data_IF_768640023932
#
_entry.id   IF_768640023932
#
_cell.length_a   1.000
_cell.length_b   1.000
_cell.length_c   1.000
_cell.angle_alpha   90.00
_cell.angle_beta   90.00
_cell.angle_gamma   90.00
#
_symmetry.space_group_name_H-M   'P 1'
#
loop_
_entity.id
_entity.type
_entity.pdbx_description
1 polymer ?
#
# COMPACT_ATOMS: atom_id res chain seq x y z
N UNK A 1 32.66 -46.03 -7.01
CA UNK A 1 32.12 -45.16 -5.87
C UNK A 1 32.31 -43.95 -5.56
N UNK A 2 31.84 -43.27 -6.82
CA UNK A 2 32.21 -41.52 -6.68
C UNK A 2 31.33 -40.46 -7.20
N UNK A 3 30.08 -41.07 -7.49
CA UNK A 3 28.65 -40.02 -8.18
C UNK A 3 27.85 -40.15 -6.70
N UNK A 4 27.55 -40.85 -5.88
CA UNK A 4 26.80 -40.48 -4.74
C UNK A 4 27.16 -39.52 -4.11
N UNK A 5 28.79 -39.72 -3.77
CA UNK A 5 29.20 -38.65 -2.69
C UNK A 5 28.90 -37.29 -3.40
N UNK A 6 29.35 -36.85 -4.04
CA UNK A 6 29.07 -35.78 -4.66
C UNK A 6 27.50 -35.41 -4.56
N UNK A 7 26.79 -36.14 -5.00
CA UNK A 7 25.37 -35.36 -4.67
C UNK A 7 25.10 -35.39 -3.04
N UNK A 8 25.38 -35.78 -1.95
CA UNK A 8 25.68 -35.85 -0.61
C UNK A 8 26.22 -34.10 -0.33
N UNK A 9 27.21 -34.00 -1.41
CA UNK A 9 27.66 -32.72 -0.89
C UNK A 9 27.70 -31.74 -0.85
N UNK A 10 26.84 -31.86 -2.92
CA UNK A 10 26.17 -30.61 -3.15
C UNK A 10 25.36 -30.83 -2.85
N UNK A 11 24.08 -31.58 -2.53
CA UNK A 11 22.86 -30.91 -1.86
C UNK A 11 22.93 -29.75 -0.62
N UNK A 12 23.59 -30.16 -0.15
CA UNK A 12 23.42 -29.04 1.51
C UNK A 12 23.91 -27.97 1.07
N UNK A 13 24.87 -27.95 -0.05
CA UNK A 13 25.67 -26.45 -0.47
C UNK A 13 24.99 -25.85 -1.45
N UNK A 14 23.50 -26.36 -2.44
CA UNK A 14 22.66 -25.97 -2.55
C UNK A 14 21.71 -25.09 -2.10
N UNK A 15 21.07 -26.17 -0.88
CA UNK A 15 19.75 -26.12 -0.23
C UNK A 15 20.90 -24.33 0.97
N UNK A 16 21.90 -24.15 1.26
CA UNK A 16 22.54 -23.21 2.08
C UNK A 16 22.52 -22.46 1.21
N UNK A 17 23.19 -22.28 -0.70
CA UNK A 17 23.13 -21.89 -0.93
C UNK A 17 21.43 -20.59 -1.79
N UNK A 18 20.61 -21.65 -1.71
CA UNK A 18 19.48 -21.48 -1.80
C UNK A 18 18.62 -20.88 -0.90
N UNK A 19 18.89 -20.86 0.60
CA UNK A 19 18.81 -20.39 2.01
C UNK A 19 19.18 -18.75 2.07
N UNK A 20 20.45 -18.61 1.25
CA UNK A 20 21.57 -17.30 1.64
C UNK A 20 20.90 -16.98 0.19
N UNK A 21 19.73 -16.74 -0.60
CA UNK A 21 19.64 -16.27 -1.85
C UNK A 21 18.54 -16.16 -1.91
N UNK A 22 17.50 -16.86 -1.45
CA UNK A 22 16.31 -16.59 -1.61
C UNK A 22 15.30 -16.89 -0.43
N UNK A 23 15.93 -17.01 1.04
CA UNK A 23 15.60 -16.73 2.04
C UNK A 23 16.25 -15.68 3.37
N UNK A 24 17.52 -14.53 2.54
CA UNK A 24 17.79 -13.52 2.84
C UNK A 24 16.56 -12.60 3.63
N UNK A 25 16.58 -12.50 5.43
CA UNK A 25 15.70 -11.06 5.38
C UNK A 25 15.75 -10.16 4.77
N UNK A 26 16.84 -9.92 3.82
CA UNK A 26 16.61 -8.54 2.77
C UNK A 26 16.13 -8.76 1.87
N UNK A 27 14.91 -9.83 1.53
CA UNK A 27 14.50 -10.38 0.67
C UNK A 27 13.45 -9.36 0.18
N UNK A 28 13.00 -8.18 0.52
CA UNK A 28 12.18 -7.26 0.43
C UNK A 28 12.01 -6.84 -1.32
N UNK A 29 13.14 -6.98 -1.73
CA UNK A 29 13.37 -6.65 -3.20
C UNK A 29 12.83 -7.84 -4.22
N UNK A 30 11.98 -9.15 -3.95
CA UNK A 30 11.48 -10.39 -4.10
C UNK A 30 9.88 -9.92 -4.43
N UNK A 31 9.18 -8.94 -3.33
CA UNK A 31 8.10 -8.64 -3.46
C UNK A 31 7.68 -7.43 -4.72
N UNK A 32 8.44 -6.72 -4.86
CA UNK A 32 9.02 -6.06 -6.12
C UNK A 32 8.99 -6.78 -7.15
N UNK A 33 9.86 -7.94 -7.28
CA UNK A 33 10.39 -8.44 -8.46
C UNK A 33 8.68 -9.28 -8.73
N UNK A 34 8.43 -10.33 -7.63
CA UNK A 34 7.11 -10.57 -8.27
C UNK A 34 6.11 -10.10 -8.56
N UNK A 35 5.91 -9.18 -7.88
CA UNK A 35 4.43 -8.20 -8.39
C UNK A 35 4.56 -7.16 -9.96
N UNK A 36 6.36 -7.21 -10.04
CA UNK A 36 6.79 -6.97 -11.93
C UNK A 36 6.07 -8.11 -12.26
N UNK A 37 6.05 -9.02 -12.29
CA UNK A 37 6.02 -9.96 -13.15
C UNK A 37 4.39 -9.75 -13.75
N UNK A 38 3.69 -9.63 -12.47
CA UNK A 38 2.39 -9.95 -12.64
C UNK A 38 1.99 -8.43 -13.39
N UNK A 39 2.74 -7.90 -13.40
CA UNK A 39 2.15 -6.17 -13.51
C UNK A 39 2.61 -6.28 -15.24
N UNK A 40 3.30 -6.91 -15.65
CA UNK A 40 4.33 -7.17 -17.29
C UNK A 40 3.08 -7.72 -17.56
N UNK A 41 2.25 -8.92 -16.85
CA UNK A 41 1.70 -9.74 -17.68
C UNK A 41 -0.02 -8.79 -18.18
N UNK A 42 -0.16 -8.17 -16.63
CA UNK A 42 -1.59 -7.33 -17.01
C UNK A 42 -1.23 -6.23 -18.14
N UNK A 43 -0.37 -5.84 -17.82
CA UNK A 43 -0.52 -4.52 -18.93
C UNK A 43 -0.05 -4.81 -20.34
N UNK A 44 0.19 -6.25 -20.44
CA UNK A 44 0.34 -6.45 -21.90
C UNK A 44 -0.74 -6.45 -22.79
N UNK A 45 -2.32 -7.19 -21.66
CA UNK A 45 -3.36 -7.25 -22.10
C UNK A 45 -4.25 -6.25 -22.23
N UNK A 46 -3.46 -5.08 -21.94
CA UNK A 46 -4.21 -3.64 -21.87
C UNK A 46 -3.45 -2.43 -22.09
N UNK A 47 -3.75 -1.60 -23.06
CA UNK A 47 -3.41 0.02 -23.32
C UNK A 47 -3.31 0.63 -22.23
N UNK A 48 -2.12 1.26 -21.79
CA UNK A 48 -2.34 1.79 -20.00
C UNK A 48 -2.74 3.34 -21.18
N UNK A 49 -3.62 4.10 -19.87
CA UNK A 49 -4.27 5.55 -20.43
C UNK A 49 -2.87 6.45 -19.92
N UNK A 50 -3.12 7.87 -21.22
CA UNK A 50 -2.56 8.52 -20.32
C UNK A 50 -2.27 9.62 -19.26
N UNK A 51 -3.71 9.04 -18.75
CA UNK A 51 -3.57 10.43 -17.56
C UNK A 51 -4.45 9.02 -16.90
N UNK A 52 -3.25 8.59 -15.43
CA UNK A 52 -3.78 7.76 -14.45
C UNK A 52 -3.92 8.07 -13.17
N UNK A 53 -4.57 7.53 -12.22
CA UNK A 53 -4.60 7.43 -11.19
C UNK A 53 -3.83 6.24 -10.45
N UNK A 54 -3.01 5.81 -9.67
CA UNK A 54 -2.48 4.86 -9.10
C UNK A 54 -2.77 4.49 -8.11
N UNK A 55 -3.88 3.48 -7.46
CA UNK A 55 -4.46 2.89 -6.54
C UNK A 55 -3.06 2.00 -5.75
N UNK A 56 -2.73 2.24 -4.58
CA UNK A 56 -1.72 0.71 -4.33
C UNK A 56 -1.75 0.93 -2.93
N UNK A 57 -0.96 0.10 -2.27
CA UNK A 57 -1.53 -0.47 -0.92
C UNK A 57 -1.50 -2.54 -0.62
N UNK A 58 -1.64 -2.36 0.06
CA UNK A 58 -1.80 -4.28 0.53
C UNK A 58 -2.55 -5.06 -0.01
N UNK A 59 -3.17 -6.04 1.31
CA UNK A 59 -4.06 -7.01 0.81
C UNK A 59 -5.38 -6.05 0.92
N UNK A 60 -5.86 -4.91 1.60
CA UNK A 60 -6.97 -4.50 1.43
C UNK A 60 -7.50 -4.16 0.31
N UNK A 61 -6.62 -3.12 -0.27
CA UNK A 61 -6.30 -3.10 -1.83
C UNK A 61 -6.78 -3.96 -2.96
N UNK A 62 -6.15 -5.22 -2.50
CA UNK A 62 -6.24 -6.52 -3.37
C UNK A 62 -7.47 -6.68 -3.60
N UNK A 63 -8.37 -6.84 -1.97
CA UNK A 63 -9.80 -6.86 -1.75
C UNK A 63 -11.00 -6.06 -2.24
N UNK A 64 -10.30 -5.18 -2.74
CA UNK A 64 -11.47 -3.72 -3.23
C UNK A 64 -11.66 -4.06 -4.52
N UNK A 65 -12.95 -5.14 -4.22
CA UNK A 65 -14.12 -5.39 -5.92
C UNK A 65 -14.37 -4.01 -6.68
N UNK A 66 -15.24 -3.19 -5.82
CA UNK A 66 -15.58 -2.13 -6.50
C UNK A 66 -14.93 -0.80 -5.83
N UNK A 67 -13.64 -1.23 -6.22
CA UNK A 67 -12.75 0.09 -5.96
C UNK A 67 -13.07 0.71 -7.47
N UNK A 68 -12.79 2.26 -7.55
CA UNK A 68 -13.49 3.60 -8.25
C UNK A 68 -12.67 2.65 -9.69
N UNK A 69 -13.45 3.20 -10.71
CA UNK A 69 -13.07 2.89 -12.08
C UNK A 69 -12.26 4.09 -12.72
N UNK A 70 -13.08 5.81 -11.97
CA UNK A 70 -12.09 6.58 -12.56
C UNK A 70 -12.26 7.53 -10.90
N UNK A 71 -11.53 8.74 -10.77
CA UNK A 71 -11.38 9.65 -9.85
C UNK A 71 -10.51 10.33 -10.39
N UNK A 72 -11.43 11.71 -10.35
CA UNK A 72 -11.54 12.89 -10.78
C UNK A 72 -11.54 13.49 -12.16
N UNK A 73 -11.69 12.90 -13.37
CA UNK A 73 -11.75 12.18 -14.26
C UNK A 73 -10.58 11.48 -14.90
N UNK A 74 -9.62 11.17 -14.04
CA UNK A 74 -8.42 9.90 -14.57
C UNK A 74 -9.30 8.36 -14.25
N UNK A 75 -8.46 7.69 -15.47
CA UNK A 75 -8.44 6.41 -14.71
C UNK A 75 -7.68 6.01 -13.89
N UNK A 76 -8.57 4.86 -12.90
CA UNK A 76 -7.79 4.25 -11.67
C UNK A 76 -7.23 2.99 -12.31
N UNK A 77 -5.82 2.88 -11.97
CA UNK A 77 -4.90 1.36 -12.32
C UNK A 77 -4.67 0.92 -11.00
N UNK A 78 -5.43 -0.17 -10.44
CA UNK A 78 -5.21 -0.63 -9.19
C UNK A 78 -3.82 -1.99 -9.42
N UNK A 79 -2.67 -1.86 -8.75
CA UNK A 79 -1.53 -2.28 -8.23
C UNK A 79 -1.00 -2.73 -7.24
N UNK A 80 -1.41 -3.29 -6.63
CA UNK A 80 -0.80 -3.96 -5.35
C UNK A 80 0.61 -4.93 -4.91
N UNK A 81 0.96 -4.64 -3.89
CA UNK A 81 2.38 -5.64 -3.46
C UNK A 81 1.67 -6.19 -2.43
N UNK A 82 2.32 -7.42 -2.15
CA UNK A 82 2.11 -7.94 -0.80
C UNK A 82 2.85 -7.68 0.40
N UNK A 83 2.46 -7.28 1.37
CA UNK A 83 2.91 -6.53 2.16
C UNK A 83 3.71 -4.79 1.95
N UNK A 84 2.62 -4.49 1.30
CA UNK A 84 3.36 -3.17 1.01
C UNK A 84 3.22 -2.29 1.78
N UNK A 85 4.14 -1.60 2.31
CA UNK A 85 4.73 -0.65 3.39
C UNK A 85 5.12 0.88 2.27
N UNK A 86 5.52 2.23 2.96
CA UNK A 86 6.16 2.85 2.23
C UNK A 86 7.49 2.90 1.68
N UNK A 87 8.08 2.31 3.03
CA UNK A 87 9.85 1.84 2.86
C UNK A 87 9.66 0.93 1.57
N UNK A 88 8.46 -0.11 1.52
CA UNK A 88 8.92 -1.15 -0.02
C UNK A 88 8.45 -0.43 -1.09
N UNK A 89 7.34 0.73 -0.84
CA UNK A 89 7.03 1.55 -2.09
C UNK A 89 8.13 2.22 -2.71
N UNK A 90 9.12 2.46 -1.71
CA UNK A 90 10.37 2.94 -2.34
C UNK A 90 11.43 2.44 -3.27
N UNK A 91 11.69 1.13 -2.72
CA UNK A 91 12.26 0.15 -3.16
C UNK A 91 11.39 0.01 -4.29
N UNK A 92 10.20 -0.41 -4.70
CA UNK A 92 9.18 -0.59 -5.83
C UNK A 92 9.04 0.61 -6.55
N UNK A 93 9.28 1.83 -6.28
CA UNK A 93 9.29 3.22 -7.38
C UNK A 93 9.65 3.17 -8.58
N UNK A 94 10.72 2.51 -9.40
CA UNK A 94 10.84 2.99 -10.51
C UNK A 94 9.50 1.91 -11.06
N UNK A 95 9.06 0.81 -10.82
CA UNK A 95 8.69 0.03 -11.57
C UNK A 95 6.78 0.31 -11.42
N UNK A 96 6.51 0.54 -9.60
CA UNK A 96 5.39 1.39 -9.67
C UNK A 96 4.52 2.10 -9.53
N UNK A 97 5.74 3.38 -9.66
CA UNK A 97 5.18 4.70 -9.76
C UNK A 97 6.19 5.50 -11.37
N UNK A 98 7.39 5.15 -11.78
CA UNK A 98 8.13 5.79 -12.24
C UNK A 98 8.09 5.06 -13.61
N UNK A 99 7.27 3.86 -13.86
CA UNK A 99 6.47 3.16 -15.36
C UNK A 99 5.30 3.71 -15.52
N UNK A 100 4.30 3.92 -14.66
CA UNK A 100 3.04 4.52 -15.28
C UNK A 100 3.23 5.79 -15.61
N UNK A 101 3.85 6.92 -14.60
CA UNK A 101 3.91 8.11 -14.39
C UNK A 101 2.62 8.92 -14.06
N UNK A 102 1.95 8.33 -13.27
CA UNK A 102 0.66 8.51 -12.46
C UNK A 102 0.32 10.35 -12.57
N UNK A 103 -0.95 10.91 -12.68
CA UNK A 103 -0.98 12.18 -12.61
C UNK A 103 -1.38 12.14 -11.00
N UNK A 104 -1.44 11.40 -10.42
CA UNK A 104 -2.34 11.27 -8.52
C UNK A 104 -1.85 9.32 -7.97
N UNK A 105 -1.07 9.77 -6.85
CA UNK A 105 -0.89 8.13 -6.39
C UNK A 105 -1.75 8.11 -4.93
N UNK A 106 -2.65 7.24 -4.74
CA UNK A 106 -3.75 7.03 -3.89
C UNK A 106 -2.73 5.54 -3.24
N UNK A 107 -2.18 6.12 -2.29
CA UNK A 107 -1.12 4.93 -1.10
C UNK A 107 -2.02 4.68 0.10
N UNK A 108 -2.80 3.45 0.14
CA UNK A 108 -3.37 3.20 1.31
C UNK A 108 -2.38 2.46 2.35
N UNK A 109 -2.38 3.37 3.52
CA UNK A 109 -1.86 2.88 4.75
C UNK A 109 -2.37 1.50 5.41
N UNK A 110 -1.76 0.48 5.75
CA UNK A 110 -2.13 -0.71 6.56
C UNK A 110 -2.04 -0.57 8.10
N UNK A 111 -3.06 -0.90 8.66
CA UNK A 111 -3.91 -0.52 9.88
C UNK A 111 -2.80 -1.31 10.81
N UNK A 112 -2.57 -2.66 10.53
CA UNK A 112 -1.66 -3.59 11.33
C UNK A 112 -0.44 -3.36 11.58
N UNK A 113 0.10 -2.75 10.34
CA UNK A 113 1.58 -2.16 10.22
C UNK A 113 1.68 -0.92 11.17
N UNK A 114 0.97 -0.03 10.56
CA UNK A 114 0.74 0.94 11.04
C UNK A 114 0.85 1.47 12.36
N UNK A 115 -0.21 0.55 13.56
CA UNK A 115 -0.23 0.88 14.86
C UNK A 115 1.29 -0.22 15.71
N UNK A 116 2.18 -0.41 14.91
CA UNK A 116 3.43 -1.04 15.23
C UNK A 116 4.26 -0.71 14.66
N UNK A 117 4.40 0.55 13.74
CA UNK A 117 5.51 1.16 12.79
C UNK A 117 5.40 2.23 14.11
N UNK A 118 7.09 2.70 13.92
CA UNK A 118 7.64 3.94 14.35
C UNK A 118 7.38 4.98 13.41
N UNK A 119 6.36 6.11 13.79
CA UNK A 119 6.24 7.42 13.01
C UNK A 119 7.24 8.03 12.43
N UNK A 120 8.36 8.13 13.06
CA UNK A 120 9.28 8.51 12.34
C UNK A 120 10.33 7.82 11.38
N UNK A 121 9.90 6.52 10.96
CA UNK A 121 10.26 5.31 10.40
C UNK A 121 9.53 5.64 9.01
N UNK A 122 8.07 5.96 9.37
CA UNK A 122 7.06 6.00 8.05
C UNK A 122 6.84 7.36 7.58
N UNK A 123 7.19 8.52 8.72
CA UNK A 123 7.27 9.83 7.63
C UNK A 123 8.81 9.92 7.04
N UNK A 124 9.58 9.38 7.81
CA UNK A 124 11.11 9.13 6.36
C UNK A 124 10.91 8.66 5.55
N UNK A 125 10.15 7.14 5.46
CA UNK A 125 9.51 6.48 4.11
C UNK A 125 9.13 7.11 3.40
N UNK A 126 7.77 7.65 3.75
CA UNK A 126 6.92 8.77 2.77
C UNK A 126 7.44 10.25 2.39
N UNK A 127 8.43 10.73 2.85
CA UNK A 127 9.64 12.03 2.76
C UNK A 127 10.55 11.03 1.35
N UNK A 128 10.95 10.43 1.02
CA UNK A 128 11.69 9.30 0.14
C UNK A 128 10.51 9.13 -0.50
N UNK A 129 8.98 9.11 -0.99
CA UNK A 129 8.87 8.93 -2.25
C UNK A 129 8.69 9.98 -2.73
N UNK A 130 8.62 11.27 -1.72
CA UNK A 130 8.58 12.72 -2.56
C UNK A 130 10.08 13.46 -3.05
N UNK A 131 11.02 12.86 -2.71
CA UNK A 131 12.15 12.65 -3.02
C UNK A 131 12.45 12.02 -4.75
N UNK A 132 12.13 10.63 -4.15
CA UNK A 132 12.16 10.38 -5.91
C UNK A 132 11.36 10.73 -6.81
N UNK A 133 10.44 11.29 -6.35
CA UNK A 133 9.66 12.02 -7.17
C UNK A 133 10.22 12.82 -7.85
N UNK A 134 11.01 14.18 -6.91
CA UNK A 134 11.71 14.62 -7.76
C UNK A 134 13.00 14.41 -8.34
N UNK A 135 13.51 13.34 -8.34
CA UNK A 135 14.69 12.48 -8.63
C UNK A 135 14.20 12.16 -9.88
N UNK A 136 13.22 11.30 -10.78
CA UNK A 136 12.58 11.08 -11.54
C UNK A 136 11.95 12.26 -12.49
N UNK A 137 11.79 13.30 -11.77
CA UNK A 137 10.95 14.48 -12.63
C UNK A 137 9.53 14.10 -12.88
N UNK A 138 8.75 13.52 -12.02
CA UNK A 138 7.75 13.27 -12.33
C UNK A 138 7.04 14.04 -11.27
N UNK A 139 5.46 14.29 -11.81
CA UNK A 139 4.48 15.45 -11.24
C UNK A 139 2.99 14.55 -11.00
N UNK A 140 3.25 14.31 -9.91
CA UNK A 140 1.49 13.62 -9.40
C UNK A 140 1.69 13.82 -7.83
N UNK A 141 -0.12 13.89 -7.17
CA UNK A 141 0.07 14.03 -6.39
C UNK A 141 -0.38 12.98 -5.39
N UNK A 142 0.64 13.45 -4.20
CA UNK A 142 0.76 11.58 -3.30
C UNK A 142 -0.62 12.27 -2.10
N UNK A 143 -1.78 10.81 -2.34
CA UNK A 143 -2.93 11.11 -1.91
C UNK A 143 -2.42 10.27 -0.70
N UNK A 144 -2.03 10.38 0.83
CA UNK A 144 -1.61 9.34 1.87
C UNK A 144 -3.32 8.74 2.61
N UNK A 145 -3.86 7.69 2.19
CA UNK A 145 -5.18 7.70 2.79
C UNK A 145 -4.79 6.57 3.97
N UNK A 146 -5.56 7.48 5.13
CA UNK A 146 -5.39 7.09 6.59
C UNK A 146 -5.61 5.27 6.55
N UNK A 147 -4.84 4.52 7.72
CA UNK A 147 -5.07 3.33 8.00
C UNK A 147 -6.58 3.12 8.55
N UNK A 148 -7.12 2.34 7.89
CA UNK A 148 -9.06 2.83 8.31
C UNK A 148 -8.79 1.50 9.71
N UNK A 149 -9.37 1.83 11.01
CA UNK A 149 -9.45 1.16 12.26
C UNK A 149 -10.37 -0.11 12.24
N UNK A 150 -9.58 -0.69 12.72
CA UNK A 150 -10.32 -2.04 12.91
C UNK A 150 -10.82 -1.97 14.43
N UNK A 151 -11.94 -2.82 14.77
CA UNK A 151 -12.94 -2.72 15.77
C UNK A 151 -11.96 -3.82 16.49
N UNK A 152 -11.36 -4.61 16.08
CA UNK A 152 -10.44 -5.65 17.21
C UNK A 152 -8.80 -4.70 18.04
N UNK A 153 -8.77 -3.76 17.46
CA UNK A 153 -7.72 -2.83 17.93
C UNK A 153 -7.78 -2.83 19.44
N UNK A 154 -6.62 -2.97 20.31
CA UNK A 154 -6.65 -2.82 21.98
C UNK A 154 -6.12 -1.48 21.74
N UNK A 155 -6.77 -0.94 23.00
CA UNK A 155 -6.72 0.50 23.45
C UNK A 155 -5.51 1.09 23.16
N UNK A 156 -4.53 -0.05 23.43
CA UNK A 156 -3.16 0.62 22.96
C UNK A 156 -2.70 1.12 21.40
N UNK A 157 -2.87 0.01 21.08
CA UNK A 157 -2.39 -0.08 19.82
C UNK A 157 -3.57 1.41 18.62
N UNK A 158 -4.79 1.45 19.53
CA UNK A 158 -5.89 2.35 18.48
C UNK A 158 -4.81 3.85 19.01
N UNK A 159 -4.38 4.00 20.46
CA UNK A 159 -4.04 5.27 20.69
C UNK A 159 -2.36 5.23 19.70
N UNK A 160 -1.99 4.64 19.36
CA UNK A 160 -0.84 4.56 18.84
C UNK A 160 -1.17 4.91 17.57
N UNK A 161 -2.04 4.05 16.74
CA UNK A 161 -2.71 4.72 15.58
C UNK A 161 -2.87 6.11 15.59
N UNK A 162 -3.89 6.73 16.25
CA UNK A 162 -4.29 7.68 16.53
C UNK A 162 -3.29 9.21 16.55
N UNK A 163 -1.98 8.84 17.57
CA UNK A 163 -0.96 9.42 17.13
C UNK A 163 -0.08 9.35 15.65
N UNK A 164 -0.09 8.18 15.49
CA UNK A 164 0.46 8.08 14.07
C UNK A 164 -0.51 8.81 12.59
N UNK A 165 -1.67 9.15 12.91
CA UNK A 165 -2.54 9.52 12.16
C UNK A 165 -2.64 11.21 12.02
N UNK A 166 -2.48 11.35 13.26
CA UNK A 166 -2.17 13.20 13.51
C UNK A 166 -0.92 13.65 12.96
N UNK A 167 0.73 13.20 13.18
CA UNK A 167 1.78 13.54 12.89
C UNK A 167 1.82 12.97 11.03
N UNK A 168 1.33 12.30 10.63
CA UNK A 168 1.04 11.80 8.75
C UNK A 168 0.17 12.71 8.01
N UNK A 169 -0.79 13.59 9.21
CA UNK A 169 -1.62 14.21 8.87
C UNK A 169 -1.04 15.79 8.82
N UNK A 170 -0.41 16.03 9.95
CA UNK A 170 0.59 17.56 9.92
C UNK A 170 1.70 17.30 8.80
N UNK A 171 2.27 16.39 8.65
CA UNK A 171 3.43 16.34 7.45
C UNK A 171 2.83 16.72 6.07
N UNK A 172 1.64 15.91 6.12
CA UNK A 172 0.96 15.86 4.58
C UNK A 172 0.51 17.48 4.34
N UNK A 173 0.26 18.36 5.66
CA UNK A 173 -0.36 19.78 5.45
C UNK A 173 1.19 20.90 4.58
N UNK A 174 2.43 20.09 5.86
CA UNK A 174 3.26 20.89 5.45
C UNK A 174 4.08 20.37 3.79
N UNK A 175 3.87 19.31 3.19
CA UNK A 175 4.75 19.07 1.97
C UNK A 175 4.35 18.89 0.62
N UNK A 176 4.49 20.01 0.02
CA UNK A 176 3.79 20.50 -1.53
C UNK A 176 3.18 19.12 -2.39
N UNK A 177 2.32 19.09 -2.60
CA UNK A 177 1.57 18.00 -3.47
C UNK A 177 1.47 16.33 -2.85
N UNK A 178 0.99 16.64 -1.44
CA UNK A 178 0.89 15.52 -0.64
C UNK A 178 -0.63 16.05 0.08
N UNK A 179 -1.68 14.88 0.59
CA UNK A 179 -3.16 15.06 0.65
C UNK A 179 -3.03 13.88 1.57
N UNK A 180 -3.66 13.92 2.93
CA UNK A 180 -4.41 13.54 3.83
C UNK A 180 -5.35 13.28 3.52
N UNK A 181 -6.21 11.96 3.66
CA UNK A 181 -7.52 11.53 2.72
C UNK A 181 -8.22 10.17 4.10
N UNK A 182 -8.71 10.84 5.49
CA UNK A 182 -9.44 9.68 5.99
C UNK A 182 -11.32 9.21 5.34
N UNK A 183 -11.05 8.23 5.72
CA UNK A 183 -12.29 7.27 5.42
C UNK A 183 -12.86 6.50 5.99
N UNK A 184 -12.40 6.62 7.64
CA UNK A 184 -12.95 5.63 8.38
C UNK A 184 -13.79 6.60 8.96
N UNK A 185 -14.38 7.55 8.68
CA UNK A 185 -15.62 7.83 9.73
C UNK A 185 -16.92 7.64 9.03
N UNK A 186 -16.59 7.16 7.15
CA UNK A 186 -18.10 6.30 7.28
C UNK A 186 -18.21 5.24 7.50
N UNK A 187 -17.56 4.19 8.26
CA UNK A 187 -17.40 3.39 9.18
C UNK A 187 -17.75 3.46 10.40
N UNK A 188 -17.72 4.42 11.28
CA UNK A 188 -18.28 4.99 12.51
C UNK A 188 -19.62 4.56 12.66
N UNK A 189 -19.76 4.35 14.20
CA UNK A 189 -21.37 4.09 14.55
C UNK A 189 -21.43 5.31 14.89
N UNK A 190 -22.77 5.46 15.67
CA UNK A 190 -23.59 6.77 16.86
C UNK A 190 -22.49 7.09 17.53
N UNK A 191 -21.80 5.93 18.05
CA UNK A 191 -21.40 6.40 19.33
C UNK A 191 -19.59 6.92 18.94
N UNK A 192 -19.33 7.47 17.59
CA UNK A 192 -17.99 7.51 16.88
C UNK A 192 -16.85 6.39 17.04
N UNK A 193 -17.36 4.77 17.14
CA UNK A 193 -16.57 3.60 16.97
C UNK A 193 -16.56 2.53 16.00
N UNK A 194 -15.99 2.29 15.55
CA UNK A 194 -15.56 1.90 14.84
C UNK A 194 -16.69 0.87 14.42
N UNK A 195 -17.81 0.66 12.90
CA UNK A 195 -18.69 -0.25 13.36
C UNK A 195 -18.24 -1.73 13.14
N UNK A 196 -18.32 -2.89 13.54
CA UNK A 196 -18.14 -4.31 13.44
C UNK A 196 -18.77 -4.93 12.34
N UNK A 197 -19.98 -4.18 11.77
CA UNK A 197 -21.04 -4.46 10.95
C UNK A 197 -20.09 -4.61 9.41
N UNK A 198 -19.07 -3.58 9.15
CA UNK A 198 -18.40 -3.13 7.95
C UNK A 198 -17.03 -3.60 7.75
N UNK A 199 -17.19 -5.23 8.81
CA UNK A 199 -15.80 -6.03 8.96
C UNK A 199 -16.23 -7.43 8.70
N UNK A 200 -14.88 -8.11 8.05
CA UNK A 200 -15.72 -9.53 8.13
C UNK A 200 -15.07 -10.07 9.78
N UNK A 201 -14.89 -11.38 10.07
CA UNK A 201 -14.98 -11.65 11.24
C UNK A 201 -13.18 -11.41 11.76
N UNK A 202 -12.57 -11.46 11.11
CA UNK A 202 -11.06 -10.80 11.57
C UNK A 202 -10.73 -9.65 11.87
N UNK A 203 -11.94 -8.81 11.47
CA UNK A 203 -12.05 -7.30 11.84
C UNK A 203 -10.92 -6.35 11.18
N UNK A 204 -10.17 -7.19 10.13
CA UNK A 204 -9.38 -6.38 9.35
C UNK A 204 -9.87 -5.90 7.48
N UNK A 205 -10.57 -7.25 7.51
CA UNK A 205 -11.11 -6.94 5.23
C UNK A 205 -12.28 -7.07 6.21
N UNK A 206 -12.52 -5.77 5.22
CA UNK A 206 -14.27 -5.01 5.02
C UNK A 206 -15.09 -5.96 4.41
N UNK A 207 -16.10 -5.87 4.48
CA UNK A 207 -17.60 -6.36 4.01
C UNK A 207 -17.37 -6.02 2.91
N UNK A 208 -18.55 -6.14 1.58
CA UNK A 208 -19.07 -5.75 0.66
C UNK A 208 -19.17 -4.10 0.60
N UNK A 209 -19.93 -4.00 1.49
CA UNK A 209 -20.68 -2.99 2.39
C UNK A 209 -19.79 -1.86 2.71
N UNK A 210 -18.74 -2.28 3.41
CA UNK A 210 -17.73 -1.06 3.71
C UNK A 210 -16.59 -0.98 2.56
N UNK A 211 -16.69 -1.47 1.60
CA UNK A 211 -15.56 -1.48 0.05
C UNK A 211 -16.61 -0.12 -0.59
N UNK A 212 -17.81 -0.38 -0.41
CA UNK A 212 -18.93 0.39 -0.94
C UNK A 212 -18.92 1.60 -0.65
N UNK A 213 -18.93 2.25 0.59
CA UNK A 213 -19.10 3.22 1.54
C UNK A 213 -17.48 4.22 1.42
N UNK A 214 -16.70 3.75 2.02
CA UNK A 214 -15.25 4.12 1.24
C UNK A 214 -14.37 4.72 -0.16
N UNK A 215 -15.79 3.67 -1.32
CA UNK A 215 -15.68 4.07 -2.78
C UNK A 215 -16.16 5.28 -2.53
N UNK A 216 -17.87 6.05 -1.89
CA UNK A 216 -18.37 6.70 -1.87
C UNK A 216 -17.67 7.89 -1.64
N UNK A 217 -17.08 7.47 -0.34
CA UNK A 217 -16.37 8.83 0.49
C UNK A 217 -15.30 8.89 -0.38
N UNK A 218 -14.28 8.36 -0.82
CA UNK A 218 -13.07 8.68 -1.59
C UNK A 218 -13.65 9.66 -3.20
N UNK A 219 -14.24 8.51 -3.43
CA UNK A 219 -15.19 9.34 -4.61
C UNK A 219 -15.42 11.18 -4.70
N UNK A 220 -16.15 11.71 -3.35
CA UNK A 220 -16.82 12.51 -2.93
C UNK A 220 -15.52 13.45 -2.61
N UNK A 221 -14.42 13.08 -1.53
CA UNK A 221 -13.33 13.32 -1.53
C UNK A 221 -12.04 14.25 -2.66
N UNK A 222 -12.39 13.58 -3.69
CA UNK A 222 -11.59 13.85 -5.12
C UNK A 222 -12.83 14.70 -5.76
N UNK A 223 -13.36 15.20 -5.45
CA UNK A 223 -14.51 16.00 -6.39
C UNK A 223 -14.48 17.69 -5.23
N UNK A 224 -13.87 17.09 -4.25
CA UNK A 224 -14.49 18.66 -3.45
C UNK A 224 -12.92 19.15 -3.56
N UNK A 225 -11.88 18.58 -3.93
CA UNK A 225 -9.92 19.31 -4.17
C UNK A 225 -9.71 19.42 -5.55
#
# INVERSE_FOLDING_TARGET
>A
MSRFAWIIAVAPLMVLALRLTVFDPNTRDLSCVAAQTVFEMQDFSSSLPSDVTLLTGNQRIKHWSSSPKKIGGSQVLKRTVEGLTPELLNTCFPRLIGHYQPSRVLLFLDTLQASKSDSDALLASLEGIMEQRSVYGLRFDLWVIAPITSPRLSSTERESLERLISEISEWSEQVLGTHWVSLDKVLEDQAEDTNPHYFWPDGNTLTQEGYQLITQRLITVSEER
#
